data_IF_282046551751
#
_entry.id   IF_282046551751
#
_cell.length_a   1.000
_cell.length_b   1.000
_cell.length_c   1.000
_cell.angle_alpha   90.00
_cell.angle_beta   90.00
_cell.angle_gamma   90.00
#
_symmetry.space_group_name_H-M   'P 1'
#
loop_
_entity.id
_entity.type
_entity.pdbx_description
1 polymer ?
#
# COMPACT_ATOMS: atom_id res chain seq x y z
N UNK A 1 10.76 -13.93 11.33
CA UNK A 1 10.14 -12.70 10.93
C UNK A 1 9.26 -12.82 10.41
N UNK A 2 7.77 -12.28 10.98
CA UNK A 2 6.27 -12.51 9.81
C UNK A 2 5.70 -11.45 9.32
N UNK A 3 5.50 -11.29 8.25
CA UNK A 3 4.47 -9.95 7.50
C UNK A 3 3.67 -10.34 6.85
N UNK A 4 2.49 -8.97 6.63
CA UNK A 4 1.50 -9.69 6.48
C UNK A 4 1.20 -8.35 4.96
N UNK A 5 0.97 -9.02 3.67
CA UNK A 5 0.23 -7.89 2.83
C UNK A 5 -1.51 -8.37 2.47
N UNK A 6 -1.75 -6.95 2.55
CA UNK A 6 -3.47 -7.29 2.76
C UNK A 6 -4.02 -6.85 1.53
N UNK A 7 -5.38 -7.29 1.30
CA UNK A 7 -6.31 -6.74 0.25
C UNK A 7 -7.85 -6.30 1.20
N UNK A 8 -8.30 -5.66 0.50
CA UNK A 8 -9.81 -4.63 0.93
C UNK A 8 -11.08 -5.88 0.86
N UNK A 9 -10.57 -6.79 0.25
CA UNK A 9 -11.53 -7.55 -0.44
C UNK A 9 -12.21 -8.91 0.79
N UNK A 10 -13.61 -8.73 1.11
CA UNK A 10 -13.88 -9.58 2.15
C UNK A 10 -13.57 -8.70 3.52
N UNK A 11 -13.39 -7.40 3.34
CA UNK A 11 -13.54 -6.57 4.85
C UNK A 11 -14.33 -5.60 4.14
N UNK A 12 -15.28 -5.86 5.76
CA UNK A 12 -16.57 -4.85 6.14
C UNK A 12 -15.99 -3.22 6.08
N UNK A 13 -16.17 -2.75 4.88
CA UNK A 13 -15.90 -1.10 4.77
C UNK A 13 -17.36 0.16 4.87
N UNK A 14 -18.07 -0.57 5.73
CA UNK A 14 -19.77 -0.09 5.49
C UNK A 14 -19.43 0.70 6.77
N UNK A 15 -18.64 0.41 8.12
CA UNK A 15 -18.27 0.69 9.25
C UNK A 15 -17.27 1.01 9.82
N UNK A 16 -16.78 1.98 10.15
CA UNK A 16 -15.39 1.61 10.91
C UNK A 16 -15.10 0.79 11.92
N UNK A 17 -16.52 0.61 12.40
CA UNK A 17 -16.38 -0.66 13.45
C UNK A 17 -15.96 -1.94 12.89
N UNK A 18 -16.73 -2.19 11.78
CA UNK A 18 -16.98 -3.09 10.78
C UNK A 18 -14.72 -4.15 10.37
N UNK A 19 -14.69 -2.35 9.62
CA UNK A 19 -13.43 -2.50 9.39
C UNK A 19 -12.31 -2.81 10.55
N UNK A 20 -12.48 -2.02 11.31
CA UNK A 20 -11.37 -2.17 12.79
C UNK A 20 -11.23 -3.84 13.19
N UNK A 21 -12.25 -4.41 13.37
CA UNK A 21 -12.90 -5.42 13.78
C UNK A 21 -12.03 -6.67 12.56
N UNK A 22 -11.91 -6.52 11.38
CA UNK A 22 -11.88 -7.27 10.36
C UNK A 22 -10.32 -7.29 10.13
N UNK A 23 -9.67 -6.30 10.24
CA UNK A 23 -8.20 -6.21 10.63
C UNK A 23 -7.19 -6.71 11.67
N UNK A 24 -8.51 -6.41 13.06
CA UNK A 24 -7.91 -7.20 14.18
C UNK A 24 -7.81 -8.59 13.92
N UNK A 25 -9.01 -9.30 13.72
CA UNK A 25 -9.01 -10.87 13.24
C UNK A 25 -8.14 -11.30 12.20
N UNK A 26 -7.89 -10.95 11.31
CA UNK A 26 -6.89 -11.18 10.23
C UNK A 26 -5.39 -11.34 10.98
N UNK A 27 -4.68 -10.15 11.59
CA UNK A 27 -3.75 -9.56 12.25
C UNK A 27 -3.54 -10.26 13.64
N UNK A 28 -4.44 -10.79 14.16
CA UNK A 28 -3.77 -11.21 15.59
C UNK A 28 -3.14 -12.16 15.72
N UNK A 29 -3.42 -13.56 14.78
CA UNK A 29 -2.77 -14.96 14.86
C UNK A 29 -2.63 -15.42 13.03
N UNK A 30 -1.65 -15.45 12.80
CA UNK A 30 -0.01 -15.29 13.66
C UNK A 30 -0.17 -13.82 13.33
N UNK A 31 0.33 -12.82 14.11
CA UNK A 31 0.43 -11.68 14.57
C UNK A 31 1.75 -11.31 13.79
N UNK A 32 1.79 -10.52 12.69
CA UNK A 32 2.68 -10.16 11.79
C UNK A 32 3.56 -8.93 12.70
N UNK A 33 5.12 -8.66 12.42
CA UNK A 33 5.85 -7.69 12.68
C UNK A 33 5.47 -6.22 12.15
N UNK A 34 4.97 -6.35 10.85
CA UNK A 34 4.16 -5.22 9.86
C UNK A 34 3.35 -5.85 8.78
N UNK A 35 2.32 -5.37 8.81
CA UNK A 35 1.57 -5.34 8.21
C UNK A 35 1.80 -4.31 6.78
N UNK A 36 0.92 -3.91 5.46
CA UNK A 36 0.61 -3.46 4.54
C UNK A 36 -0.74 -3.11 4.11
N UNK A 37 -1.22 -2.22 3.35
CA UNK A 37 -2.56 -1.79 3.19
C UNK A 37 -2.56 -1.90 1.88
N UNK A 38 -2.87 -1.57 0.79
CA UNK A 38 -3.24 -1.63 -0.56
C UNK A 38 -2.79 -0.05 -1.12
N UNK A 39 -2.83 0.39 -2.13
CA UNK A 39 -2.54 1.98 -2.37
C UNK A 39 -4.15 1.99 -2.92
N UNK A 40 -4.93 3.31 -2.87
CA UNK A 40 -6.21 4.00 -2.72
C UNK A 40 -7.29 3.27 -1.64
N UNK A 41 -6.37 2.95 -0.18
CA UNK A 41 -7.34 2.15 0.69
C UNK A 41 -8.06 3.67 1.57
N UNK A 42 -7.35 4.69 1.77
CA UNK A 42 -8.07 5.49 1.59
C UNK A 42 -8.99 6.17 1.00
N UNK A 43 -9.41 6.21 0.02
CA UNK A 43 -10.50 5.99 -1.25
C UNK A 43 -11.49 5.33 -0.93
N UNK A 44 -10.82 4.03 -1.08
CA UNK A 44 -11.97 3.07 -1.22
C UNK A 44 -13.09 2.71 0.57
N UNK A 45 -12.06 2.82 1.63
CA UNK A 45 -12.60 3.22 2.89
C UNK A 45 -13.44 4.36 2.95
N UNK A 46 -13.02 5.24 2.55
CA UNK A 46 -13.70 6.87 2.93
C UNK A 46 -14.81 6.55 1.99
N UNK A 47 -15.63 6.07 0.74
CA UNK A 47 -16.29 5.99 -0.10
C UNK A 47 -17.31 4.64 0.38
N UNK A 48 -16.66 4.09 1.16
CA UNK A 48 -17.56 2.94 2.41
C UNK A 48 -18.07 3.31 3.11
N UNK A 49 -17.54 4.55 3.86
CA UNK A 49 -18.09 5.23 5.22
C UNK A 49 -18.98 6.21 5.00
N UNK A 50 -19.25 6.36 3.67
CA UNK A 50 -19.40 8.05 3.52
C UNK A 50 -18.83 9.18 3.25
N UNK A 51 -17.80 8.95 3.74
CA UNK A 51 -16.95 10.24 4.09
C UNK A 51 -16.34 11.10 3.01
N UNK A 52 -16.43 9.82 1.76
CA UNK A 52 -16.21 10.81 0.07
C UNK A 52 -17.49 10.64 -0.19
N UNK A 53 -17.30 11.36 -1.48
CA UNK A 53 -18.50 11.14 -2.59
C UNK A 53 -18.02 10.33 -3.56
N UNK A 54 -18.93 9.43 -4.08
CA UNK A 54 -19.32 8.22 -5.26
C UNK A 54 -19.36 9.20 -6.68
N UNK A 55 -18.52 9.73 -7.89
CA UNK A 55 -18.92 9.98 -8.58
C UNK A 55 -19.02 9.13 -9.62
N UNK A 56 -19.53 9.20 -11.31
CA UNK A 56 -20.28 8.65 -12.19
C UNK A 56 -18.51 7.98 -12.98
N UNK A 57 -17.28 8.39 -12.55
CA UNK A 57 -16.33 7.63 -12.94
C UNK A 57 -15.15 7.69 -12.22
N UNK A 58 -14.41 6.68 -11.85
CA UNK A 58 -13.04 6.47 -11.28
C UNK A 58 -12.45 8.03 -10.82
N UNK A 59 -12.20 8.60 -12.34
CA UNK A 59 -11.53 9.99 -12.53
C UNK A 59 -12.38 10.82 -12.14
N UNK A 60 -13.09 10.63 -11.87
CA UNK A 60 -14.41 12.21 -11.10
C UNK A 60 -14.35 11.25 -9.61
N UNK A 61 -14.64 10.54 -9.09
CA UNK A 61 -14.32 10.20 -7.95
C UNK A 61 -13.18 10.83 -7.01
N UNK A 62 -11.81 10.29 -7.67
CA UNK A 62 -10.69 11.02 -7.53
C UNK A 62 -10.27 11.82 -7.71
N UNK A 63 -10.62 12.72 -8.24
CA UNK A 63 -10.93 14.32 -8.78
C UNK A 63 -11.58 14.97 -7.26
N UNK A 64 -12.45 14.31 -7.14
CA UNK A 64 -13.66 14.94 -6.08
C UNK A 64 -12.80 14.10 -4.51
N UNK A 65 -12.30 13.23 -4.25
CA UNK A 65 -11.17 12.93 -3.24
C UNK A 65 -10.11 14.22 -2.89
N UNK A 66 -9.47 14.27 -3.87
CA UNK A 66 -8.56 15.62 -4.43
C UNK A 66 -9.36 17.03 -3.29
N UNK A 67 -10.03 17.21 -3.71
CA UNK A 67 -10.67 18.73 -3.45
C UNK A 67 -11.69 18.20 -1.52
N UNK A 68 -11.91 17.36 -1.58
CA UNK A 68 -12.52 17.10 -0.31
C UNK A 68 -11.75 16.03 1.00
N UNK A 69 -10.97 15.46 0.13
CA UNK A 69 -10.16 14.37 1.18
C UNK A 69 -9.32 15.38 2.11
N UNK A 70 -9.75 15.84 2.80
CA UNK A 70 -8.33 16.74 3.62
C UNK A 70 -8.94 16.02 4.89
N UNK A 71 -10.00 16.09 5.53
CA UNK A 71 -10.40 16.20 6.91
C UNK A 71 -10.78 14.27 7.42
N UNK A 72 -11.20 14.12 5.98
CA UNK A 72 -11.02 12.33 6.10
C UNK A 72 -9.67 11.98 6.46
N UNK A 73 -8.86 12.27 5.38
CA UNK A 73 -7.30 12.41 5.11
C UNK A 73 -6.92 12.15 7.08
N UNK A 74 -7.41 12.97 7.75
CA UNK A 74 -6.51 13.47 8.99
C UNK A 74 -7.30 12.18 9.68
N UNK A 75 -8.51 12.06 9.73
CA UNK A 75 -9.40 10.77 10.26
C UNK A 75 -8.80 9.28 10.40
N UNK A 76 -8.54 9.27 9.05
CA UNK A 76 -7.93 8.11 8.28
C UNK A 76 -6.58 7.75 9.39
N UNK A 77 -5.78 8.92 8.86
CA UNK A 77 -4.46 8.44 9.80
C UNK A 77 -4.06 8.10 11.10
N UNK A 78 -4.80 9.03 11.83
CA UNK A 78 -5.44 8.70 13.40
C UNK A 78 -5.96 7.47 13.31
N UNK A 79 -6.88 6.59 12.56
CA UNK A 79 -7.71 5.56 12.87
C UNK A 79 -6.09 4.78 12.77
N UNK A 80 -5.43 4.64 11.43
CA UNK A 80 -4.66 3.55 10.90
C UNK A 80 -3.30 3.68 12.24
N UNK A 81 -2.81 5.19 13.17
CA UNK A 81 -2.35 4.83 14.11
C UNK A 81 -2.58 4.00 15.30
N UNK A 82 -4.07 4.88 16.02
CA UNK A 82 -4.50 3.83 16.97
C UNK A 82 -4.70 2.36 16.56
N UNK A 83 -4.53 1.44 15.40
CA UNK A 83 -4.74 0.13 14.88
C UNK A 83 -3.40 -0.04 14.90
N UNK A 84 -2.12 0.33 14.60
CA UNK A 84 -0.66 0.33 15.15
C UNK A 84 0.02 -0.25 16.38
N UNK A 85 -1.16 1.20 17.42
CA UNK A 85 -0.62 0.86 18.53
C UNK A 85 -1.61 -0.26 19.21
N UNK A 86 -2.67 -0.34 18.66
CA UNK A 86 -3.29 -1.59 19.35
C UNK A 86 -3.09 -2.68 19.07
N UNK A 87 -2.76 -3.29 17.50
CA UNK A 87 -1.65 -4.57 17.42
C UNK A 87 -0.56 -4.38 17.98
N UNK A 88 0.25 -3.29 18.33
CA UNK A 88 1.58 -3.55 18.51
C UNK A 88 2.43 -4.03 17.24
N UNK A 89 1.83 -3.39 15.93
CA UNK A 89 2.66 -4.11 14.75
C UNK A 89 3.13 -2.52 14.26
N UNK A 90 4.13 -2.59 12.83
CA UNK A 90 4.22 -1.55 11.99
C UNK A 90 3.07 -1.85 11.14
N UNK A 91 1.95 -0.83 10.88
CA UNK A 91 1.10 -0.92 9.69
C UNK A 91 1.71 0.50 8.77
N UNK A 92 1.96 -0.18 7.75
CA UNK A 92 1.73 0.67 6.37
C UNK A 92 0.32 0.92 5.81
N UNK A 93 -0.32 1.76 6.20
CA UNK A 93 -1.62 2.43 6.05
C UNK A 93 -2.03 2.07 4.29
N UNK A 94 -1.31 1.85 3.55
CA UNK A 94 -2.08 2.43 2.10
C UNK A 94 -1.35 3.99 1.66
N UNK A 95 -2.23 4.32 1.06
CA UNK A 95 -2.12 5.73 0.48
C UNK A 95 -2.90 6.51 0.40
N UNK A 96 -2.83 8.20 1.00
CA UNK A 96 -3.81 9.31 0.85
C UNK A 96 -3.22 10.11 -0.28
N UNK A 97 -4.43 10.57 -0.70
CA UNK A 97 -4.25 12.22 -1.84
C UNK A 97 -4.01 13.64 -0.90
N UNK A 98 -3.13 14.15 -0.73
CA UNK A 98 -2.90 15.12 0.03
C UNK A 98 -2.68 16.45 -0.84
N UNK A 99 -2.96 17.28 -0.11
CA UNK A 99 -2.83 18.65 -0.81
C UNK A 99 -1.73 19.37 0.32
N UNK A 100 -0.33 19.79 -0.25
CA UNK A 100 0.28 21.24 0.45
C UNK A 100 0.72 22.10 -0.57
N UNK A 101 0.10 23.54 0.34
CA UNK A 101 0.53 23.92 -0.53
C UNK A 101 -0.45 23.80 -1.99
N UNK A 102 0.24 24.42 -3.18
CA UNK A 102 -0.14 24.16 -3.85
C UNK A 102 0.10 22.77 -5.12
N UNK A 103 0.82 22.01 -4.14
CA UNK A 103 1.01 20.62 -4.40
C UNK A 103 0.17 19.33 -4.42
N UNK A 104 0.02 18.37 -4.93
CA UNK A 104 -1.05 17.22 -5.08
C UNK A 104 -0.04 16.25 -5.01
N UNK A 105 -0.22 15.15 -3.68
CA UNK A 105 0.93 14.50 -3.46
C UNK A 105 0.15 13.11 -3.62
N UNK A 106 0.32 12.10 -3.96
CA UNK A 106 0.04 10.05 -3.70
C UNK A 106 0.87 10.08 -2.27
N UNK A 107 0.89 9.71 -1.31
CA UNK A 107 1.45 9.60 -0.17
C UNK A 107 1.04 8.47 0.89
N UNK A 108 2.37 7.31 1.22
CA UNK A 108 1.72 6.48 1.82
C UNK A 108 2.67 6.41 3.09
N UNK A 109 2.25 6.15 4.46
CA UNK A 109 2.45 6.54 5.56
C UNK A 109 2.22 4.57 6.42
N UNK A 110 3.69 4.73 6.93
CA UNK A 110 3.86 3.70 8.07
C UNK A 110 3.80 4.30 9.53
N UNK A 111 3.29 3.65 10.32
CA UNK A 111 3.03 3.67 11.64
C UNK A 111 4.10 2.63 12.27
N UNK A 112 4.26 2.91 13.73
CA UNK A 112 5.11 1.93 14.56
C UNK A 112 4.29 1.67 15.59
N UNK A 113 4.57 0.59 16.52
CA UNK A 113 3.76 -0.12 17.74
C UNK A 113 3.44 1.31 18.42
N UNK A 114 3.67 2.19 18.61
CA UNK A 114 3.51 3.40 19.65
C UNK A 114 2.50 4.37 18.73
N UNK A 115 2.12 4.13 17.35
CA UNK A 115 0.86 4.78 16.75
C UNK A 115 1.12 6.10 16.28
N UNK A 116 3.17 6.24 16.37
CA UNK A 116 3.50 7.01 16.23
C UNK A 116 4.09 6.99 14.35
N UNK A 117 3.99 7.96 12.99
CA UNK A 117 4.16 7.73 11.99
C UNK A 117 5.75 7.84 12.45
N UNK A 118 6.07 6.71 11.89
CA UNK A 118 7.61 5.80 11.32
C UNK A 118 8.32 6.54 9.85
N UNK A 119 7.67 5.92 9.38
CA UNK A 119 7.85 6.32 7.49
C UNK A 119 6.79 6.94 6.64
N UNK A 120 6.94 7.84 5.40
CA UNK A 120 6.54 8.30 4.94
C UNK A 120 7.11 8.62 3.37
N UNK A 121 6.45 8.02 2.43
CA UNK A 121 6.71 8.66 1.09
C UNK A 121 5.89 8.85 0.26
N UNK A 122 6.07 9.91 -0.46
CA UNK A 122 5.71 10.40 -2.13
C UNK A 122 5.86 9.50 -2.86
N UNK A 123 5.18 9.04 -3.67
CA UNK A 123 5.38 9.22 -5.47
C UNK A 123 5.61 9.50 -6.14
N UNK A 124 6.72 8.78 -6.66
CA UNK A 124 7.79 9.37 -7.61
C UNK A 124 7.53 9.31 -8.97
N UNK A 125 7.34 8.75 -9.89
CA UNK A 125 6.84 8.46 -10.65
C UNK A 125 5.30 8.10 -11.32
N UNK A 126 4.43 9.23 -11.59
CA UNK A 126 3.44 9.21 -11.84
C UNK A 126 2.73 8.73 -13.26
N UNK A 127 1.80 8.05 -13.05
CA UNK A 127 0.67 7.65 -14.21
C UNK A 127 0.38 8.47 -15.29
N UNK A 128 0.28 8.24 -16.39
CA UNK A 128 -0.74 9.38 -17.28
C UNK A 128 -1.95 10.05 -16.70
N UNK A 129 -2.63 8.74 -15.91
CA UNK A 129 -3.93 9.59 -14.98
C UNK A 129 -3.44 10.29 -14.09
N UNK A 130 -2.82 10.10 -13.09
CA UNK A 130 -2.41 10.94 -12.18
C UNK A 130 -1.78 12.48 -12.41
N UNK A 131 -1.26 12.63 -13.53
CA UNK A 131 -0.55 13.34 -14.54
C UNK A 131 -1.63 14.72 -15.05
N UNK A 132 -2.84 13.99 -15.19
CA UNK A 132 -4.28 14.68 -16.07
C UNK A 132 -4.78 14.94 -14.54
N UNK A 133 -4.89 14.59 -13.40
CA UNK A 133 -5.24 15.45 -12.66
C UNK A 133 -4.62 16.25 -11.96
N UNK A 134 -3.37 16.58 -12.16
CA UNK A 134 -2.07 17.35 -11.57
C UNK A 134 -1.59 16.44 -10.11
N UNK A 135 -1.58 15.92 -10.36
CA UNK A 135 -0.60 15.63 -9.05
C UNK A 135 0.78 15.93 -9.23
N UNK A 136 1.77 15.98 -8.03
CA UNK A 136 3.08 16.52 -7.85
C UNK A 136 4.04 15.00 -7.46
N UNK A 137 5.07 14.99 -8.06
CA UNK A 137 6.47 14.11 -7.97
C UNK A 137 6.81 14.13 -6.51
N UNK A 138 6.80 13.77 -6.06
CA UNK A 138 7.79 13.29 -4.71
C UNK A 138 9.46 13.54 -5.56
N UNK A 139 9.76 13.73 -4.70
CA UNK A 139 11.35 14.67 -4.80
C UNK A 139 12.36 13.81 -3.84
N UNK A 140 12.27 12.77 -3.36
CA UNK A 140 13.30 12.26 -2.22
C UNK A 140 12.90 10.48 -2.25
N UNK A 141 13.59 9.88 -2.08
CA UNK A 141 13.20 8.64 -1.37
C UNK A 141 13.72 8.10 -0.18
N UNK A 142 13.65 7.72 1.10
CA UNK A 142 13.77 7.98 2.29
C UNK A 142 13.45 6.24 2.86
N UNK A 143 14.23 6.03 3.80
CA UNK A 143 14.38 4.76 4.37
C UNK A 143 14.31 5.10 6.41
N UNK A 144 13.15 4.12 6.20
CA UNK A 144 13.10 4.16 7.79
C UNK A 144 13.50 2.39 8.80
N UNK A 145 13.35 2.90 9.98
CA UNK A 145 13.29 1.90 10.78
C UNK A 145 12.10 0.90 11.14
N UNK A 146 12.39 -0.62 10.89
CA UNK A 146 11.24 -1.45 11.50
C UNK A 146 11.75 -2.68 12.90
N UNK A 147 12.58 -1.79 13.91
CA UNK A 147 13.57 -2.05 14.74
C UNK A 147 14.58 -2.20 14.25
N UNK A 148 15.53 -3.64 13.93
CA UNK A 148 16.45 -3.56 13.42
C UNK A 148 16.59 -3.55 11.50
N UNK A 149 15.39 -4.04 10.95
CA UNK A 149 15.26 -3.94 9.91
C UNK A 149 15.46 -2.38 9.11
N UNK A 150 16.07 -2.42 7.57
CA UNK A 150 16.10 -0.89 7.38
C UNK A 150 14.83 -0.99 6.05
N UNK A 151 13.65 -0.02 6.29
CA UNK A 151 12.32 -0.96 5.15
C UNK A 151 12.39 0.62 4.57
N UNK A 152 12.01 0.69 3.39
CA UNK A 152 11.42 1.71 2.34
C UNK A 152 9.85 1.30 2.20
N UNK A 153 9.11 2.33 1.33
CA UNK A 153 7.56 2.51 1.38
C UNK A 153 7.53 2.54 -0.51
N UNK A 154 7.22 1.53 -1.25
CA UNK A 154 7.04 2.15 -2.78
C UNK A 154 5.59 2.47 -2.42
N UNK A 155 4.79 3.17 -3.45
CA UNK A 155 3.41 3.75 -3.71
C UNK A 155 3.21 4.15 -4.90
N UNK A 156 1.87 3.07 -5.27
CA UNK A 156 1.61 2.78 -6.56
C UNK A 156 2.82 2.89 -7.38
N UNK A 157 2.66 3.20 -8.69
CA UNK A 157 3.17 3.39 -9.89
C UNK A 157 5.36 3.14 -9.98
N UNK A 158 5.30 3.39 -8.66
CA UNK A 158 7.51 3.39 -8.32
C UNK A 158 7.45 2.17 -8.28
N UNK A 159 6.54 1.17 -8.10
CA UNK A 159 6.71 -0.53 -8.28
C UNK A 159 7.00 -0.74 -9.52
N UNK A 160 6.80 -0.21 -10.68
CA UNK A 160 7.41 -0.51 -12.48
C UNK A 160 8.27 0.57 -12.82
N UNK A 161 8.92 1.68 -12.02
CA UNK A 161 10.19 1.94 -11.64
C UNK A 161 11.78 1.46 -11.36
N UNK A 162 12.49 0.48 -11.86
CA UNK A 162 13.23 0.22 -11.76
C UNK A 162 14.41 1.08 -10.69
N UNK A 163 14.76 1.89 -11.02
CA UNK A 163 15.74 3.34 -10.41
C UNK A 163 15.29 3.73 -8.78
N UNK A 164 13.89 3.39 -8.40
CA UNK A 164 13.21 3.33 -7.09
C UNK A 164 13.88 2.10 -6.33
N UNK A 165 13.53 1.07 -6.62
CA UNK A 165 14.06 0.09 -5.60
C UNK A 165 15.79 -0.29 -6.05
N UNK A 166 16.60 0.25 -7.01
CA UNK A 166 17.79 0.43 -6.84
C UNK A 166 18.32 1.88 -5.94
N UNK A 167 17.92 2.76 -5.97
CA UNK A 167 18.31 3.58 -5.22
C UNK A 167 17.86 3.40 -3.33
N UNK A 168 16.66 2.73 -3.43
CA UNK A 168 16.47 2.22 -2.17
C UNK A 168 17.60 1.13 -1.68
N UNK A 169 18.04 -0.45 -2.82
CA UNK A 169 18.75 -0.99 -2.21
C UNK A 169 20.65 0.00 -1.87
N UNK A 170 20.86 0.82 -2.83
CA UNK A 170 21.92 1.37 -2.45
C UNK A 170 21.76 2.71 -1.49
N UNK A 171 20.82 2.71 -0.62
CA UNK A 171 20.50 2.95 0.72
C UNK A 171 20.75 1.96 1.75
N UNK A 172 20.75 1.18 1.27
CA UNK A 172 20.59 -0.32 2.49
C UNK A 172 19.21 -0.95 2.62
N UNK A 173 18.20 -0.90 1.83
CA UNK A 173 16.64 -1.63 2.23
C UNK A 173 17.05 -2.56 2.59
N UNK A 174 16.49 -3.80 3.21
CA UNK A 174 16.55 -5.16 3.78
C UNK A 174 14.79 -5.49 3.07
N UNK A 175 14.08 -4.76 3.50
CA UNK A 175 12.56 -4.65 3.20
C UNK A 175 11.71 -3.50 2.29
N UNK A 176 11.06 -3.80 1.53
CA UNK A 176 9.92 -3.10 1.38
C UNK A 176 8.45 -3.00 0.96
N UNK A 177 8.07 -2.11 1.88
CA UNK A 177 6.36 -2.42 1.64
C UNK A 177 5.70 -1.50 0.19
N UNK A 178 4.86 -2.44 -0.52
CA UNK A 178 4.58 -1.91 -1.33
C UNK A 178 3.18 -1.83 -1.47
N UNK A 179 2.66 -0.49 -1.55
CA UNK A 179 1.08 -0.53 -1.54
C UNK A 179 0.94 0.09 -2.91
N UNK A 180 0.01 -1.01 -3.31
CA UNK A 180 -0.14 -0.67 -5.15
C UNK A 180 -1.62 -1.21 -5.54
N UNK A 181 -1.85 -0.86 -6.79
CA UNK A 181 -3.50 -1.16 -6.82
C UNK A 181 -3.13 -1.29 -8.53
N UNK A 182 -3.59 -2.44 -9.00
CA UNK A 182 -3.60 -2.68 -11.02
C UNK A 182 -4.43 -3.02 -11.17
N UNK A 183 -5.42 -1.59 -11.98
CA UNK A 183 -6.37 -1.72 -13.02
C UNK A 183 -6.55 -2.25 -14.18
N UNK A 184 -7.65 -3.32 -14.01
CA UNK A 184 -7.61 -3.99 -14.86
C UNK A 184 -8.06 -5.59 -14.72
N UNK A 185 -8.43 -6.87 -15.25
CA UNK A 185 -8.32 -8.02 -15.52
C UNK A 185 -7.02 -8.44 -14.49
N UNK A 186 -7.29 -9.21 -13.19
CA UNK A 186 -5.92 -9.79 -13.20
C UNK A 186 -5.03 -10.60 -13.98
N UNK A 187 -3.33 -10.37 -13.47
CA UNK A 187 -2.54 -10.60 -14.90
C UNK A 187 -1.22 -10.58 -13.88
N UNK A 188 -1.07 -12.19 -13.61
CA UNK A 188 0.78 -12.25 -13.31
C UNK A 188 1.62 -11.64 -13.80
N UNK A 189 1.68 -11.74 -15.25
CA UNK A 189 2.66 -10.93 -16.37
C UNK A 189 2.80 -9.76 -15.87
N UNK A 190 1.85 -8.77 -15.41
CA UNK A 190 2.09 -7.26 -15.05
C UNK A 190 2.30 -7.21 -14.11
N UNK A 191 1.53 -8.18 -12.94
CA UNK A 191 2.02 -7.81 -11.76
C UNK A 191 3.43 -8.32 -11.11
N UNK A 192 4.51 -9.70 -12.56
CA UNK A 192 5.36 -9.76 -11.77
C UNK A 192 6.91 -8.77 -12.68
N UNK A 193 6.05 -7.89 -13.44
CA UNK A 193 6.57 -6.68 -13.72
C UNK A 193 6.84 -5.55 -13.38
N UNK A 194 6.41 -5.26 -12.16
CA UNK A 194 6.39 -4.21 -11.05
C UNK A 194 7.50 -4.70 -10.11
N UNK A 195 7.64 -4.72 -8.73
CA UNK A 195 8.08 -4.98 -7.24
C UNK A 195 9.25 -6.39 -7.27
N UNK A 196 8.54 -7.52 -8.12
CA UNK A 196 8.51 -8.53 -8.24
C UNK A 196 10.36 -8.32 -8.96
N UNK A 197 10.19 -7.97 -9.85
CA UNK A 197 10.84 -8.07 -10.70
C UNK A 197 12.60 -6.88 -10.04
N UNK A 198 12.30 -5.66 -9.45
CA UNK A 198 13.05 -4.89 -8.51
C UNK A 198 13.74 -6.27 -7.41
N UNK A 199 13.04 -6.73 -6.70
CA UNK A 199 13.41 -7.77 -5.73
C UNK A 199 14.32 -8.50 -6.32
N UNK A 200 14.25 -9.26 -7.88
CA UNK A 200 15.71 -9.80 -8.15
C UNK A 200 16.38 -9.56 -8.37
N UNK A 201 16.44 -8.01 -9.15
CA UNK A 201 17.51 -6.98 -9.44
C UNK A 201 18.26 -6.72 -8.19
N UNK A 202 18.30 -6.25 -7.23
CA UNK A 202 18.35 -5.39 -5.79
C UNK A 202 18.43 -6.43 -4.49
N UNK A 203 17.82 -7.68 -4.50
CA UNK A 203 18.31 -8.59 -3.60
C UNK A 203 17.68 -8.23 -2.08
N UNK A 204 16.45 -7.11 -1.97
CA UNK A 204 16.01 -7.02 -0.56
C UNK A 204 14.59 -7.85 -0.57
N UNK A 205 13.87 -8.12 0.29
CA UNK A 205 12.36 -8.64 0.55
C UNK A 205 11.36 -7.34 0.71
N UNK A 206 10.25 -8.13 -0.16
CA UNK A 206 9.39 -7.24 -0.39
C UNK A 206 7.95 -7.49 -0.01
N UNK A 207 6.68 -6.56 0.83
CA UNK A 207 5.34 -7.02 0.87
C UNK A 207 4.46 -6.02 0.20
N UNK A 208 3.88 -6.58 -1.16
CA UNK A 208 3.12 -6.21 -1.85
C UNK A 208 1.54 -6.26 -1.47
N UNK A 209 0.84 -5.04 -1.20
CA UNK A 209 -0.11 -5.17 -0.96
C UNK A 209 -1.04 -4.78 -2.00
N UNK A 210 -2.10 -5.18 -2.78
CA UNK A 210 -2.56 -5.25 -3.76
C UNK A 210 -3.88 -4.60 -3.72
N UNK A 211 -4.69 -3.58 -4.30
CA UNK A 211 -5.99 -3.71 -3.84
C UNK A 211 -7.10 -4.47 -4.58
N UNK A 212 -7.57 -5.10 -4.29
CA UNK A 212 -9.31 -5.68 -5.21
C UNK A 212 -10.40 -5.67 -4.36
N UNK A 213 -10.93 -4.73 -5.39
CA UNK A 213 -12.07 -3.94 -4.99
C UNK A 213 -12.51 -3.24 -6.82
N UNK A 214 -14.11 -2.72 -6.93
CA UNK A 214 -14.27 -2.14 -7.66
C UNK A 214 -14.95 -0.88 -7.20
N UNK A 215 -14.38 -0.03 -7.87
CA UNK A 215 -14.37 1.72 -7.54
C UNK A 215 -15.21 2.35 -8.66
N UNK A 216 -16.10 2.94 -8.82
CA UNK A 216 -16.94 3.91 -9.57
C UNK A 216 -16.75 2.89 -10.64
N UNK A 217 -16.96 2.02 -11.14
CA UNK A 217 -16.49 1.24 -12.25
C UNK A 217 -15.38 0.40 -12.95
N UNK A 218 -14.16 1.46 -12.20
CA UNK A 218 -13.36 1.08 -12.54
C UNK A 218 -12.55 -0.72 -11.65
N UNK A 219 -12.26 -1.58 -11.85
CA UNK A 219 -12.11 -2.69 -11.27
C UNK A 219 -10.35 -2.77 -11.09
N UNK A 220 -9.99 -3.24 -9.56
CA UNK A 220 -8.74 -3.46 -9.29
C UNK A 220 -8.90 -4.96 -9.19
N UNK A 221 -7.46 -5.62 -9.83
CA UNK A 221 -7.36 -7.05 -9.61
C UNK A 221 -6.31 -7.48 -9.56
N UNK A 222 -5.30 -7.87 -8.38
CA UNK A 222 -3.83 -8.18 -8.79
C UNK A 222 -3.98 -9.08 -7.26
N UNK A 223 -3.13 -10.23 -6.98
CA UNK A 223 -2.91 -10.74 -5.63
C UNK A 223 -1.94 -10.25 -4.82
N UNK A 224 -2.39 -10.14 -3.73
CA UNK A 224 -1.37 -9.71 -2.51
C UNK A 224 0.03 -10.59 -2.30
N UNK A 225 1.10 -10.35 -2.35
CA UNK A 225 2.31 -10.91 -2.26
C UNK A 225 3.47 -10.80 -1.15
N UNK A 226 4.26 -11.93 -0.59
CA UNK A 226 5.44 -11.82 -0.09
C UNK A 226 6.37 -12.06 -1.16
N UNK A 227 8.04 -11.27 -1.11
CA UNK A 227 8.36 -11.54 -2.48
C UNK A 227 9.81 -11.85 -1.52
N UNK A 228 10.66 -12.54 -2.31
CA UNK A 228 11.79 -12.82 -1.73
C UNK A 228 13.12 -13.03 -3.05
N UNK A 229 14.26 -12.68 -3.32
CA UNK A 229 14.90 -13.34 -3.89
C UNK A 229 14.89 -14.86 -4.21
N UNK A 230 14.33 -14.91 -5.59
CA UNK A 230 14.59 -16.30 -6.14
C UNK A 230 15.09 -17.62 -5.53
N UNK A 231 16.50 -17.59 -5.15
CA UNK A 231 17.35 -17.90 -4.98
C UNK A 231 17.06 -18.53 -3.23
N UNK A 232 16.26 -17.92 -2.59
CA UNK A 232 15.43 -17.99 -1.08
C UNK A 232 14.28 -18.70 -1.03
N UNK A 233 13.59 -19.08 -1.97
CA UNK A 233 12.61 -19.72 -2.47
C UNK A 233 12.46 -21.26 -2.89
N UNK A 234 12.17 -22.16 -2.15
CA UNK A 234 12.32 -23.42 -2.41
C UNK A 234 11.76 -23.69 -3.77
N UNK A 235 10.73 -23.19 -4.57
CA UNK A 235 10.52 -23.55 -5.51
C UNK A 235 11.19 -22.80 -6.59
N UNK A 236 12.09 -21.86 -6.62
CA UNK A 236 12.98 -20.98 -7.54
C UNK A 236 12.15 -19.30 -7.84
N UNK A 237 10.98 -19.55 -7.14
CA UNK A 237 10.02 -18.42 -7.70
C UNK A 237 10.18 -16.72 -7.67
N UNK A 238 10.86 -16.23 -6.51
CA UNK A 238 10.84 -15.62 -5.74
C UNK A 238 9.74 -15.51 -4.56
N UNK A 239 8.40 -16.22 -4.57
CA UNK A 239 7.86 -15.96 -4.05
C UNK A 239 7.58 -16.79 -2.62
N UNK A 240 7.50 -16.21 -1.44
CA UNK A 240 7.33 -16.97 -0.07
C UNK A 240 5.75 -17.32 0.21
N UNK A 241 5.50 -16.02 -0.52
CA UNK A 241 3.95 -16.58 -0.44
C UNK A 241 3.28 -15.56 -1.52
N UNK A 242 2.45 -15.84 -1.98
CA UNK A 242 1.37 -15.46 -3.22
C UNK A 242 -0.05 -15.73 -2.83
N UNK A 243 -0.55 -15.11 -3.13
CA UNK A 243 -1.96 -14.75 -2.64
C UNK A 243 -3.14 -15.02 -3.92
N UNK A 244 -4.34 -15.13 -3.66
CA UNK A 244 -5.39 -15.22 -4.59
C UNK A 244 -5.86 -13.77 -4.35
N UNK A 245 -6.48 -12.74 -6.04
CA UNK A 245 -6.67 -11.50 -5.55
C UNK A 245 -8.17 -11.56 -4.55
N UNK A 246 -7.95 -10.77 -3.63
CA UNK A 246 -8.83 -10.51 -3.10
C UNK A 246 -8.68 -10.82 -1.83
N UNK A 247 -7.27 -12.37 -1.23
CA UNK A 247 -7.42 -12.57 0.10
C UNK A 247 -5.83 -12.02 0.76
N UNK A 248 -6.19 -12.19 1.92
CA UNK A 248 -4.71 -11.96 2.45
C UNK A 248 -3.74 -12.69 2.42
N UNK A 249 -2.48 -12.44 2.99
CA UNK A 249 -1.39 -12.82 2.58
C UNK A 249 -0.59 -12.96 3.89
N UNK A 250 0.01 -13.70 4.53
CA UNK A 250 0.47 -13.70 6.18
C UNK A 250 1.81 -14.76 5.72
N UNK A 251 3.09 -14.73 5.92
CA UNK A 251 4.19 -15.29 6.18
C UNK A 251 5.02 -14.88 7.20
#
# INVERSE_FOLDING_TARGET
MRVAALSLAGIDISSTKGYVAALKKLLAKPKPLVATLPAHNALALGLGLGKLNSEKTFKDTFASYIVQGAEWNSEYLDLHGHLAKELQIYLASGTVIEKREDFIYQTAYCFNPEGSVCGTQRQTHLTRFERELSLSRGESIKLFQLGDIKAGLIVGNDARHPEVGRIMALLGADLLLCSHALEGSYSCWQQTAGIWAQVQQNQFFAVEAQLSSTITGSIFSAAPAIIAPCELTIDGTGFLAWGNPGSPVIS
#
